data_IF_954721454002
#
_entry.id   IF_954721454002
#
_cell.length_a   1.000
_cell.length_b   1.000
_cell.length_c   1.000
_cell.angle_alpha   90.00
_cell.angle_beta   90.00
_cell.angle_gamma   90.00
#
_symmetry.space_group_name_H-M   'P 1'
#
loop_
_entity.id
_entity.type
_entity.pdbx_description
1 polymer ?
#
# COMPACT_ATOMS: atom_id res chain seq x y z
N UNK A 1 -16.30 -16.29 2.96
CA UNK A 1 -15.67 -17.46 3.75
C UNK A 1 -14.21 -17.05 3.52
N UNK A 2 -13.21 -16.72 4.20
CA UNK A 2 -11.82 -17.23 3.52
C UNK A 2 -10.87 -17.88 4.26
N UNK A 3 -10.78 -19.10 3.91
CA UNK A 3 -9.71 -20.31 4.90
C UNK A 3 -8.49 -19.96 5.15
N UNK A 4 -8.40 -19.81 6.17
CA UNK A 4 -6.81 -19.15 6.90
C UNK A 4 -6.71 -18.85 8.31
N UNK A 5 -5.57 -18.05 8.48
CA UNK A 5 -5.86 -17.16 9.70
C UNK A 5 -5.70 -15.62 9.19
N UNK A 6 -7.27 -15.53 9.83
CA UNK A 6 -6.94 -13.32 9.77
C UNK A 6 -5.99 -12.91 10.50
N UNK A 7 -5.77 -11.63 9.75
CA UNK A 7 -5.26 -10.76 10.29
C UNK A 7 -5.35 -9.55 9.88
N UNK A 8 -5.45 -8.41 10.65
CA UNK A 8 -5.59 -7.07 10.40
C UNK A 8 -4.43 -6.51 10.41
N UNK A 9 -3.87 -5.60 9.39
CA UNK A 9 -2.43 -5.29 8.89
C UNK A 9 -2.71 -3.37 9.50
N UNK A 10 -3.06 -2.74 9.07
CA UNK A 10 -3.55 -1.53 9.91
C UNK A 10 -5.14 -1.09 10.24
N UNK A 11 -5.70 -0.03 10.25
CA UNK A 11 -6.60 0.41 10.60
C UNK A 11 -6.93 1.68 10.20
N UNK A 12 -8.25 1.94 9.58
CA UNK A 12 -8.69 3.64 9.52
C UNK A 12 -8.25 4.53 9.97
N UNK A 13 -7.32 4.48 11.15
CA UNK A 13 -7.31 5.46 12.29
C UNK A 13 -5.29 5.56 12.89
N UNK A 14 -4.74 4.90 11.82
CA UNK A 14 -2.91 5.03 12.09
C UNK A 14 -2.59 3.71 12.97
N UNK A 15 -3.12 3.13 13.17
CA UNK A 15 -2.69 1.81 14.01
C UNK A 15 -2.01 0.57 12.70
N UNK A 16 -0.65 0.07 13.31
CA UNK A 16 -0.18 -0.53 12.31
C UNK A 16 0.05 -2.01 13.51
N UNK A 17 -0.06 -3.24 12.42
CA UNK A 17 0.37 -4.53 12.83
C UNK A 17 1.63 -5.13 13.24
N UNK A 18 1.97 -5.22 14.65
CA UNK A 18 3.57 -6.41 14.55
C UNK A 18 4.00 -7.10 13.72
N UNK A 19 2.83 -7.40 12.61
CA UNK A 19 3.18 -8.66 11.75
C UNK A 19 4.14 -8.05 10.93
N UNK A 20 4.54 -6.61 10.90
CA UNK A 20 5.53 -6.56 9.76
C UNK A 20 5.27 -6.87 8.37
N UNK A 21 4.18 -6.99 8.08
CA UNK A 21 4.04 -7.05 6.60
C UNK A 21 4.59 -5.98 5.58
N UNK A 22 5.55 -5.86 4.67
CA UNK A 22 5.58 -4.86 3.88
C UNK A 22 4.42 -4.67 2.71
N UNK A 23 3.84 -5.75 2.56
CA UNK A 23 2.58 -5.60 1.26
C UNK A 23 1.81 -4.66 1.91
N UNK A 24 0.63 -4.91 2.68
CA UNK A 24 -0.23 -4.17 3.21
C UNK A 24 -0.09 -2.76 3.59
N UNK A 25 1.61 -2.03 3.93
CA UNK A 25 1.45 -0.98 4.49
C UNK A 25 1.62 0.03 3.51
N UNK A 26 2.41 -0.63 2.25
CA UNK A 26 2.52 -0.59 0.75
C UNK A 26 1.68 0.00 0.06
N UNK A 27 0.89 -1.04 0.09
CA UNK A 27 -0.37 -0.95 -0.76
C UNK A 27 -1.20 0.41 -0.65
N UNK A 28 -1.30 0.68 0.58
CA UNK A 28 -2.52 1.68 0.91
C UNK A 28 -1.20 2.71 0.89
N UNK A 29 -0.34 3.18 0.94
CA UNK A 29 0.88 4.23 0.42
C UNK A 29 0.38 4.44 -1.18
N UNK A 30 0.38 2.94 -1.66
CA UNK A 30 0.32 3.10 -3.39
C UNK A 30 -1.19 3.78 -3.73
N UNK A 31 -1.83 3.35 -2.98
CA UNK A 31 -3.54 4.28 -3.48
C UNK A 31 -3.65 5.78 -3.14
N UNK A 32 -2.84 6.14 -2.38
CA UNK A 32 -2.58 7.98 -2.08
C UNK A 32 -1.90 7.87 -3.09
N UNK A 33 -0.61 7.39 -3.56
CA UNK A 33 0.42 8.19 -4.48
C UNK A 33 -0.40 7.97 -5.75
N UNK A 34 -1.28 6.69 -6.31
CA UNK A 34 -1.55 7.07 -8.03
C UNK A 34 -2.50 7.46 -7.71
N UNK A 35 -3.59 7.86 -7.04
CA UNK A 35 -4.67 9.23 -6.63
C UNK A 35 -4.24 10.03 -6.32
N UNK A 36 -3.28 10.87 -6.33
CA UNK A 36 -2.12 12.05 -6.42
C UNK A 36 -2.98 13.04 -5.21
N UNK A 37 -3.37 11.82 -3.98
CA UNK A 37 -3.47 12.64 -2.85
C UNK A 37 -5.10 12.53 -2.61
N UNK A 38 -6.10 12.27 -3.23
CA UNK A 38 -7.36 12.29 -3.62
C UNK A 38 -7.79 10.77 -2.90
N UNK A 39 -7.57 9.79 -2.79
CA UNK A 39 -8.03 8.55 -2.13
C UNK A 39 -6.68 8.04 -0.98
N UNK A 40 -7.58 7.53 0.04
CA UNK A 40 -6.34 6.19 0.80
C UNK A 40 -7.22 4.92 0.92
N UNK A 41 -6.54 3.90 0.89
CA UNK A 41 -6.82 2.36 1.37
C UNK A 41 -6.62 2.13 2.61
N UNK A 42 -7.39 2.05 3.55
CA UNK A 42 -7.24 1.25 4.94
C UNK A 42 -7.48 0.20 5.39
N UNK A 43 -7.84 0.31 7.03
CA UNK A 43 -8.44 -1.26 7.01
C UNK A 43 -7.92 -2.39 6.41
N UNK A 44 -6.62 -2.58 6.11
CA UNK A 44 -6.40 -3.83 5.10
C UNK A 44 -6.11 -5.12 6.13
N UNK A 45 -7.18 -5.82 6.15
CA UNK A 45 -7.49 -7.09 6.51
C UNK A 45 -7.83 -8.24 5.97
N UNK A 46 -7.21 -9.72 6.25
CA UNK A 46 -7.93 -10.44 5.43
C UNK A 46 -6.74 -11.82 5.99
N UNK A 47 -6.97 -12.97 5.03
CA UNK A 47 -5.99 -14.12 5.10
C UNK A 47 -5.23 -14.01 3.98
N UNK A 48 -3.77 -14.16 4.15
CA UNK A 48 -2.46 -13.57 3.65
C UNK A 48 -2.68 -12.65 2.62
N UNK A 49 -2.71 -12.76 1.42
CA UNK A 49 -2.66 -10.85 0.63
C UNK A 49 -4.46 -11.20 -0.28
N UNK A 50 -5.06 -11.81 0.57
CA UNK A 50 -6.66 -11.72 -0.05
C UNK A 50 -7.54 -11.05 1.44
N UNK A 51 -7.60 -9.63 0.43
CA UNK A 51 -8.52 -8.99 1.61
C UNK A 51 -9.89 -8.34 1.56
N UNK A 52 -10.31 -8.29 2.40
CA UNK A 52 -11.94 -7.83 2.65
C UNK A 52 -11.92 -6.82 3.36
N UNK A 53 -13.19 -5.89 3.53
CA UNK A 53 -13.73 -5.06 4.53
C UNK A 53 -12.69 -3.94 4.42
N UNK A 54 -11.89 -3.37 3.32
CA UNK A 54 -11.34 -1.87 3.50
C UNK A 54 -12.14 -1.05 4.07
N UNK A 55 -11.68 0.11 4.36
CA UNK A 55 -11.98 1.52 4.32
C UNK A 55 -11.24 2.71 3.63
N UNK A 56 -12.24 3.66 3.37
CA UNK A 56 -11.20 4.62 2.24
C UNK A 56 -11.44 5.81 2.77
N UNK A 57 -10.36 6.30 2.92
CA UNK A 57 -10.28 8.02 3.14
C UNK A 57 -10.44 8.95 1.83
N UNK A 58 -11.59 9.82 1.85
CA UNK A 58 -11.43 10.33 1.08
C UNK A 58 -10.74 12.60 1.23
N UNK A 59 -9.89 12.79 0.12
CA UNK A 59 -10.05 14.15 0.53
C UNK A 59 -10.89 15.37 0.85
N UNK A 60 -12.07 15.27 0.06
CA UNK A 60 -13.15 16.15 0.18
C UNK A 60 -14.18 15.35 1.46
N UNK A 61 -13.52 14.00 1.68
CA UNK A 61 -14.21 13.77 2.99
C UNK A 61 -15.79 13.31 2.84
N UNK A 62 -16.00 13.02 1.17
CA UNK A 62 -17.53 12.38 1.08
C UNK A 62 -17.43 10.94 0.79
N UNK A 63 -18.67 10.74 0.90
CA UNK A 63 -18.91 9.03 0.58
C UNK A 63 -18.02 7.78 1.42
N UNK A 64 -18.22 6.74 1.22
CA UNK A 64 -16.95 5.90 2.15
C UNK A 64 -17.50 5.35 3.16
N UNK A 65 -18.61 5.79 3.49
CA UNK A 65 -19.56 5.61 4.68
C UNK A 65 -18.87 6.18 5.97
N UNK A 66 -19.22 6.18 7.09
CA UNK A 66 -19.05 7.07 8.49
C UNK A 66 -17.30 7.00 9.01
N UNK A 67 -17.09 5.74 8.63
CA UNK A 67 -15.59 5.35 8.34
C UNK A 67 -14.18 6.38 7.73
N UNK A 68 -15.11 7.21 6.43
CA UNK A 68 -13.95 7.68 6.15
C UNK A 68 -14.14 9.37 7.23
N UNK A 69 -12.75 9.43 7.71
CA UNK A 69 -11.96 10.58 8.07
C UNK A 69 -11.29 11.78 7.08
N UNK A 70 -11.76 11.08 6.04
CA UNK A 70 -10.89 12.25 5.33
C UNK A 70 -9.74 12.59 5.41
N UNK A 71 -9.44 13.31 5.47
CA UNK A 71 -7.84 14.45 5.20
C UNK A 71 -7.02 13.77 6.36
N UNK A 72 -7.99 13.99 7.59
CA UNK A 72 -7.49 13.70 9.13
C UNK A 72 -6.78 11.85 9.17
N UNK A 73 -8.05 11.54 8.69
CA UNK A 73 -7.45 9.91 8.41
C UNK A 73 -6.69 9.49 7.69
N UNK A 74 -6.17 10.42 6.40
CA UNK A 74 -4.82 10.71 5.61
C UNK A 74 -3.91 10.93 6.57
N UNK A 75 -3.86 11.99 7.23
CA UNK A 75 -2.85 12.05 7.70
C UNK A 75 -2.27 11.43 9.32
N UNK A 76 -3.61 10.52 9.73
CA UNK A 76 -3.38 8.80 11.13
C UNK A 76 -2.59 8.23 10.22
N UNK A 77 -2.65 7.66 9.40
CA UNK A 77 -1.92 6.68 8.57
C UNK A 77 -0.83 7.52 8.02
N UNK A 78 -0.36 8.36 7.91
CA UNK A 78 1.12 8.77 7.34
C UNK A 78 1.77 8.80 8.77
N UNK A 79 1.26 9.38 9.67
CA UNK A 79 1.68 9.31 11.00
C UNK A 79 2.43 8.32 11.77
N UNK A 80 1.79 7.15 11.45
CA UNK A 80 2.40 5.77 11.72
C UNK A 80 3.09 5.12 10.29
N UNK A 81 2.84 5.47 9.36
CA UNK A 81 3.58 5.01 8.16
C UNK A 81 5.08 4.92 7.89
N UNK A 82 5.64 4.23 7.85
CA UNK A 82 6.92 3.96 7.47
C UNK A 82 7.16 2.99 6.11
N UNK A 83 7.84 3.66 5.08
CA UNK A 83 8.42 3.40 4.10
C UNK A 83 8.97 2.02 4.03
N UNK A 84 8.76 1.10 3.35
CA UNK A 84 9.55 -0.18 3.41
C UNK A 84 10.12 -0.76 2.42
N UNK A 85 10.40 -1.77 1.44
CA UNK A 85 11.22 -2.48 0.55
C UNK A 85 10.28 -2.12 -0.04
N UNK A 86 9.05 -2.27 -0.35
CA UNK A 86 8.05 -2.48 -1.80
C UNK A 86 7.85 -0.86 -1.96
N UNK A 87 7.63 -0.31 -0.99
CA UNK A 87 7.32 1.19 -1.33
C UNK A 87 8.45 1.88 -2.10
N UNK A 88 9.63 1.30 -1.31
CA UNK A 88 10.90 1.61 -2.33
C UNK A 88 11.39 1.28 -3.78
N UNK A 89 10.81 -0.34 -4.07
CA UNK A 89 10.82 -0.67 -5.38
C UNK A 89 9.91 -0.03 -6.24
N UNK A 90 8.69 0.55 -5.60
CA UNK A 90 7.36 1.43 -6.45
C UNK A 90 7.97 2.82 -6.51
N UNK A 91 9.09 3.26 -6.56
CA UNK A 91 9.46 4.50 -6.16
C UNK A 91 8.71 5.80 -5.37
N UNK A 92 8.03 5.12 -4.48
CA UNK A 92 7.04 5.87 -3.95
C UNK A 92 7.52 6.59 -2.20
N UNK A 93 8.83 6.06 -2.28
CA UNK A 93 9.69 6.14 -0.63
C UNK A 93 9.57 7.86 -0.81
N UNK A 94 9.35 8.29 -0.01
CA UNK A 94 10.18 9.93 0.57
C UNK A 94 9.19 10.88 0.30
N UNK A 95 8.32 10.50 -0.71
CA UNK A 95 7.06 11.58 -0.59
C UNK A 95 5.98 11.64 0.86
N UNK A 96 6.81 12.47 1.48
CA UNK A 96 5.99 13.20 2.79
C UNK A 96 5.08 14.26 1.99
N UNK A 97 4.10 14.35 2.40
CA UNK A 97 3.14 15.52 1.93
C UNK A 97 3.67 17.00 2.96
N UNK A 98 4.13 17.39 2.23
CA UNK A 98 4.25 18.70 2.45
C UNK A 98 4.15 19.69 1.43
N UNK A 99 3.50 20.95 1.24
CA UNK A 99 2.56 21.40 0.58
C UNK A 99 3.12 21.49 -1.48
N UNK A 100 2.51 21.04 -2.47
CA UNK A 100 2.52 21.69 -3.35
C UNK A 100 4.56 21.22 -3.87
N UNK A 101 4.26 20.21 -4.79
CA UNK A 101 5.42 20.04 -5.91
C UNK A 101 4.83 19.59 -6.96
N UNK A 102 3.85 20.24 -8.05
CA UNK A 102 4.20 19.85 -9.27
C UNK A 102 5.26 19.55 -9.78
N UNK A 103 5.69 18.17 -9.75
CA UNK A 103 6.20 17.34 -11.14
C UNK A 103 5.57 16.89 -11.74
N UNK A 104 4.71 16.27 -13.04
CA UNK A 104 5.06 15.64 -13.82
C UNK A 104 5.98 14.89 -13.87
N UNK A 105 5.60 13.79 -12.98
CA UNK A 105 6.36 12.27 -13.52
C UNK A 105 5.38 12.05 -14.99
N UNK A 106 6.14 12.37 -16.04
CA UNK A 106 6.08 11.39 -17.32
C UNK A 106 5.97 10.15 -16.27
N UNK A 107 5.04 9.03 -16.49
CA UNK A 107 5.32 7.59 -16.32
C UNK A 107 5.83 7.45 -17.87
N UNK A 108 7.30 7.31 -17.81
CA UNK A 108 7.89 7.04 -18.92
C UNK A 108 7.44 5.49 -19.02
N UNK A 109 7.03 5.47 -20.07
CA UNK A 109 6.37 4.22 -20.60
C UNK A 109 8.30 2.97 -20.35
N UNK A 110 8.49 2.38 -19.35
CA UNK A 110 9.52 1.09 -19.43
C UNK A 110 9.90 1.51 -17.84
N UNK A 111 9.02 0.69 -17.39
CA UNK A 111 9.63 -0.11 -16.10
C UNK A 111 9.96 -1.16 -16.58
N UNK A 112 11.32 -1.16 -16.62
CA UNK A 112 11.87 -2.45 -17.66
C UNK A 112 12.08 -3.46 -16.66
N UNK A 113 11.45 -4.50 -16.79
CA UNK A 113 11.99 -5.88 -15.96
C UNK A 113 13.53 -6.07 -16.48
N UNK A 114 14.74 -5.13 -15.51
CA UNK A 114 15.77 -5.66 -15.01
C UNK A 114 16.45 -4.89 -14.53
N UNK A 115 17.01 -6.15 -12.96
CA UNK A 115 18.37 -5.74 -12.58
C UNK A 115 17.69 -6.29 -10.90
N UNK A 116 16.64 -7.00 -10.53
CA UNK A 116 16.99 -7.48 -9.18
C UNK A 116 16.66 -9.48 -9.21
N UNK A 117 17.11 -9.86 -10.04
CA UNK A 117 17.47 -11.28 -9.58
C UNK A 117 18.45 -11.85 -11.36
N UNK A 118 20.09 -11.47 -11.01
CA UNK A 118 20.90 -12.24 -11.56
C UNK A 118 21.82 -12.60 -10.57
N UNK A 119 21.38 -13.77 -9.48
CA UNK A 119 22.08 -15.06 -9.19
C UNK A 119 21.29 -15.84 -8.22
N UNK A 120 20.76 -16.70 -8.27
CA UNK A 120 20.29 -18.13 -7.28
C UNK A 120 18.74 -17.83 -7.50
N UNK A 121 18.35 -18.12 -8.97
CA UNK A 121 16.90 -18.68 -8.83
C UNK A 121 17.47 -20.20 -8.62
N UNK A 122 17.07 -21.19 -7.73
CA UNK A 122 17.41 -22.40 -7.20
C UNK A 122 16.28 -23.74 -8.92
N UNK A 123 17.18 -24.36 -9.67
CA UNK A 123 16.96 -25.31 -10.79
C UNK A 123 15.39 -25.73 -10.40
N UNK A 124 14.26 -25.26 -11.15
CA UNK A 124 13.37 -25.97 -11.49
C UNK A 124 13.07 -27.25 -11.77
N UNK A 125 13.14 -28.47 -10.49
CA UNK A 125 12.77 -29.76 -10.18
C UNK A 125 11.44 -29.81 -11.52
N UNK A 126 11.75 -29.88 -12.60
CA UNK A 126 10.71 -30.43 -13.77
C UNK A 126 9.59 -31.67 -12.38
N UNK A 127 8.64 -31.75 -12.33
CA UNK A 127 7.53 -32.82 -12.59
C UNK A 127 6.81 -33.28 -13.83
N UNK A 128 7.83 -33.70 -14.10
CA UNK A 128 7.37 -34.91 -15.65
C UNK A 128 6.32 -35.94 -15.10
N UNK A 129 4.72 -35.59 -15.66
CA UNK A 129 4.12 -36.58 -16.06
C UNK A 129 3.77 -37.42 -14.47
#
# INVERSE_FOLDING_TARGET
FLPGEYHKYNNNFGWVSYLDRNTPQAFSHFTHFISNGEHLVTDIQGVGDKYTDPQIHSRDSQGFGEGNYGHYGIEKFFSTHYCNSVCQYLGIHGKRINGMQETGIKVSKSIGCASVCSTHCPPDTHVRT
#
